data_IF_411445654416
#
_entry.id   IF_411445654416
#
_cell.length_a   1.000
_cell.length_b   1.000
_cell.length_c   1.000
_cell.angle_alpha   90.00
_cell.angle_beta   90.00
_cell.angle_gamma   90.00
#
_symmetry.space_group_name_H-M   'P 1'
#
loop_
_entity.id
_entity.type
_entity.pdbx_description
1 polymer ?
#
# COMPACT_ATOMS: atom_id res chain seq x y z
N UNK A 1 -26.00 20.96 15.23
CA UNK A 1 -26.05 19.43 14.31
C UNK A 1 -26.33 17.94 15.57
N UNK A 2 -27.32 17.49 15.37
CA UNK A 2 -27.35 15.98 15.82
C UNK A 2 -26.11 15.38 15.03
N UNK A 3 -25.65 14.11 16.37
CA UNK A 3 -25.02 13.50 15.77
C UNK A 3 -25.42 12.37 14.58
N UNK A 4 -26.54 11.92 14.42
CA UNK A 4 -27.63 11.25 13.73
C UNK A 4 -27.44 11.62 12.39
N UNK A 5 -27.49 13.11 12.45
CA UNK A 5 -28.30 14.51 11.06
C UNK A 5 -25.96 14.17 10.22
N UNK A 6 -25.93 14.77 10.95
CA UNK A 6 -24.31 14.41 10.26
C UNK A 6 -23.44 13.04 10.04
N UNK A 7 -24.30 12.16 10.60
CA UNK A 7 -24.15 10.93 9.78
C UNK A 7 -24.25 10.55 8.34
N UNK A 8 -25.85 10.81 8.59
CA UNK A 8 -26.91 10.68 7.24
C UNK A 8 -26.51 11.31 6.54
N UNK A 9 -25.86 12.92 6.77
CA UNK A 9 -25.64 14.33 5.95
C UNK A 9 -24.19 13.40 4.79
N UNK A 10 -23.36 13.10 6.05
CA UNK A 10 -22.04 12.32 5.46
C UNK A 10 -22.14 11.05 4.82
N UNK A 11 -23.19 10.05 5.19
CA UNK A 11 -23.53 9.02 4.12
C UNK A 11 -24.13 9.59 2.69
N UNK A 12 -24.81 10.41 2.22
CA UNK A 12 -25.55 10.32 1.55
C UNK A 12 -24.67 11.42 0.73
N UNK A 13 -23.74 12.52 0.89
CA UNK A 13 -22.66 12.59 0.42
C UNK A 13 -21.75 11.49 -0.27
N UNK A 14 -21.08 10.55 0.49
CA UNK A 14 -20.45 9.41 -0.01
C UNK A 14 -21.45 8.81 -1.33
N UNK A 15 -22.64 8.59 -0.69
CA UNK A 15 -24.02 7.67 -1.59
C UNK A 15 -23.97 8.22 -3.04
N UNK A 16 -23.68 9.86 -2.81
CA UNK A 16 -23.82 10.96 -4.07
C UNK A 16 -22.20 10.77 -5.19
N UNK A 17 -21.08 10.90 -4.30
CA UNK A 17 -20.25 10.84 -5.04
C UNK A 17 -19.85 9.26 -5.81
N UNK A 18 -20.47 8.50 -5.58
CA UNK A 18 -20.52 7.02 -5.75
C UNK A 18 -21.05 6.87 -7.15
N UNK A 19 -22.66 7.61 -7.05
CA UNK A 19 -23.46 8.17 -7.81
C UNK A 19 -23.39 8.46 -9.24
N UNK A 20 -22.66 9.66 -9.22
CA UNK A 20 -22.21 10.56 -10.02
C UNK A 20 -20.79 10.45 -10.85
N UNK A 21 -19.85 9.80 -10.01
CA UNK A 21 -18.76 10.00 -10.11
C UNK A 21 -17.36 8.51 -10.03
N UNK A 22 -17.98 7.70 -9.11
CA UNK A 22 -16.86 6.64 -8.64
C UNK A 22 -17.62 5.91 -9.78
N UNK A 23 -18.79 5.47 -9.60
CA UNK A 23 -19.18 4.26 -9.93
C UNK A 23 -19.01 3.97 -11.86
N UNK A 24 -18.48 4.98 -12.43
CA UNK A 24 -18.01 4.73 -13.62
C UNK A 24 -16.74 4.09 -14.18
N UNK A 25 -15.71 4.42 -13.05
CA UNK A 25 -14.59 4.50 -13.35
C UNK A 25 -13.66 3.06 -12.42
N UNK A 26 -14.31 2.43 -11.69
CA UNK A 26 -13.70 1.24 -11.00
C UNK A 26 -12.74 0.32 -11.78
N UNK A 27 -12.04 1.00 -12.36
CA UNK A 27 -11.64 0.11 -13.66
C UNK A 27 -10.71 -1.34 -13.14
N UNK A 28 -9.83 -1.41 -12.07
CA UNK A 28 -9.19 -2.14 -11.49
C UNK A 28 -10.15 -3.05 -10.72
N UNK A 29 -11.33 -2.66 -10.04
CA UNK A 29 -12.26 -3.38 -9.90
C UNK A 29 -12.62 -4.45 -10.35
N UNK A 30 -13.29 -3.88 -12.06
CA UNK A 30 -13.81 -4.39 -13.03
C UNK A 30 -12.66 -5.41 -13.64
N UNK A 31 -11.33 -5.55 -13.23
CA UNK A 31 -10.11 -6.32 -13.86
C UNK A 31 -10.17 -7.49 -12.63
N UNK A 32 -10.81 -6.93 -11.18
CA UNK A 32 -10.30 -7.79 -10.53
C UNK A 32 -11.58 -9.00 -10.17
N UNK A 33 -12.94 -8.56 -10.43
CA UNK A 33 -14.06 -8.78 -10.61
C UNK A 33 -14.07 -9.64 -11.70
N UNK A 34 -13.50 -9.42 -12.72
CA UNK A 34 -13.42 -10.74 -14.00
C UNK A 34 -12.64 -11.70 -13.87
N UNK A 35 -11.50 -11.62 -13.39
CA UNK A 35 -10.46 -12.40 -12.59
C UNK A 35 -10.93 -13.60 -12.03
N UNK A 36 -12.08 -12.92 -10.70
CA UNK A 36 -12.87 -13.54 -10.07
C UNK A 36 -14.51 -14.73 -10.77
N UNK A 37 -14.48 -13.81 -12.14
CA UNK A 37 -15.71 -14.70 -12.92
C UNK A 37 -15.05 -15.73 -13.80
N UNK A 38 -13.50 -15.62 -14.50
CA UNK A 38 -12.89 -16.38 -14.62
C UNK A 38 -12.29 -17.81 -13.94
N UNK A 39 -11.94 -16.92 -12.46
CA UNK A 39 -11.61 -18.14 -11.65
C UNK A 39 -12.91 -19.45 -11.48
N UNK A 40 -14.01 -19.01 -11.17
CA UNK A 40 -15.39 -19.72 -11.35
C UNK A 40 -15.67 -20.43 -12.52
N UNK A 41 -15.50 -19.90 -13.48
CA UNK A 41 -15.47 -21.06 -14.91
C UNK A 41 -14.51 -21.89 -15.47
N UNK A 42 -13.50 -21.90 -14.50
CA UNK A 42 -11.98 -22.60 -14.56
C UNK A 42 -11.17 -21.98 -15.98
N UNK A 43 -11.36 -20.95 -16.20
CA UNK A 43 -10.45 -20.25 -17.48
C UNK A 43 -8.98 -19.51 -16.74
N UNK A 44 -8.64 -19.42 -17.57
CA UNK A 44 -7.34 -18.38 -17.37
C UNK A 44 -7.41 -17.38 -16.59
N UNK A 45 -6.32 -16.50 -15.43
CA UNK A 45 -6.80 -15.88 -14.99
C UNK A 45 -6.22 -14.68 -15.86
N UNK A 46 -5.23 -15.11 -16.79
CA UNK A 46 -4.10 -13.87 -17.42
C UNK A 46 -3.90 -14.32 -18.83
N UNK A 47 -5.04 -13.41 -19.42
CA UNK A 47 -5.11 -13.26 -20.69
C UNK A 47 -4.86 -12.00 -21.37
N UNK A 48 -3.91 -12.02 -22.41
CA UNK A 48 -3.03 -11.31 -23.07
C UNK A 48 -4.39 -10.46 -23.88
N UNK A 49 -5.16 -11.17 -24.38
CA UNK A 49 -6.51 -9.88 -25.05
C UNK A 49 -7.20 -8.95 -23.95
N UNK A 50 -6.94 -9.24 -22.75
CA UNK A 50 -6.84 -8.04 -21.77
C UNK A 50 -6.08 -6.38 -22.11
N UNK A 51 -5.33 -6.55 -22.50
CA UNK A 51 -4.35 -5.80 -22.88
C UNK A 51 -3.47 -5.00 -21.50
N UNK A 52 -3.97 -3.72 -21.37
CA UNK A 52 -3.54 -2.99 -20.35
C UNK A 52 -4.18 -3.30 -18.85
N UNK A 53 -4.95 -3.36 -19.42
CA UNK A 53 -5.74 -4.07 -18.13
C UNK A 53 -5.83 -5.25 -17.93
N UNK A 54 -4.78 -6.06 -17.87
CA UNK A 54 -4.26 -7.60 -17.56
C UNK A 54 -4.24 -7.71 -16.03
N UNK A 55 -5.34 -8.78 -15.67
CA UNK A 55 -5.05 -9.53 -14.19
C UNK A 55 -3.73 -9.71 -13.89
N UNK A 56 -2.87 -8.91 -12.49
CA UNK A 56 -1.48 -9.00 -12.64
C UNK A 56 -1.41 -9.79 -11.16
N UNK A 57 -2.40 -9.88 -10.35
CA UNK A 57 -2.23 -10.52 -8.87
C UNK A 57 -2.00 -11.98 -8.78
N UNK A 58 -1.67 -12.51 -8.11
CA UNK A 58 -1.90 -13.81 -7.00
C UNK A 58 -2.59 -14.18 -7.49
N UNK A 59 -2.53 -15.74 -7.73
CA UNK A 59 -4.56 -16.44 -8.32
C UNK A 59 -5.25 -16.51 -7.36
N UNK A 60 -4.49 -16.78 -6.04
CA UNK A 60 -5.19 -16.80 -4.86
C UNK A 60 -6.51 -14.95 -4.81
N UNK A 61 -5.67 -14.63 -5.11
CA UNK A 61 -6.55 -12.95 -4.65
C UNK A 61 -7.69 -12.73 -5.57
N UNK A 62 -7.97 -13.86 -6.70
CA UNK A 62 -9.23 -13.57 -7.35
C UNK A 62 -10.41 -14.29 -6.33
N UNK A 63 -10.20 -15.06 -5.45
CA UNK A 63 -11.24 -15.70 -4.44
C UNK A 63 -11.75 -14.41 -4.09
N UNK A 64 -10.83 -13.43 -3.53
CA UNK A 64 -11.94 -12.18 -3.12
C UNK A 64 -12.97 -11.90 -3.56
N UNK A 65 -12.47 -11.72 -5.16
CA UNK A 65 -13.67 -11.24 -5.95
C UNK A 65 -15.10 -11.92 -6.16
N UNK A 66 -14.75 -13.45 -6.10
CA UNK A 66 -16.02 -14.26 -6.43
C UNK A 66 -17.30 -14.09 -5.84
N UNK A 67 -17.42 -13.62 -4.38
CA UNK A 67 -18.24 -13.38 -3.88
C UNK A 67 -19.41 -11.39 -4.43
N UNK A 68 -18.56 -10.85 -5.39
CA UNK A 68 -19.19 -10.12 -5.80
C UNK A 68 -19.55 -10.21 -7.49
N UNK A 69 -18.90 -11.37 -8.15
CA UNK A 69 -19.36 -11.97 -9.30
C UNK A 69 -20.91 -12.46 -9.37
N UNK A 70 -21.31 -12.66 -8.03
CA UNK A 70 -23.10 -13.11 -7.54
C UNK A 70 -23.68 -12.25 -7.45
N UNK A 71 -23.48 -10.78 -7.49
CA UNK A 71 -24.18 -9.13 -7.77
C UNK A 71 -23.99 -8.38 -9.42
N UNK A 72 -25.14 -7.87 -9.30
CA UNK A 72 -25.16 -6.99 -10.44
C UNK A 72 -24.34 -6.31 -9.94
N UNK A 73 -23.35 -5.73 -11.15
CA UNK A 73 -22.50 -4.94 -11.61
C UNK A 73 -22.20 -3.46 -10.83
N UNK A 74 -23.32 -2.73 -10.62
CA UNK A 74 -23.02 -1.36 -9.96
C UNK A 74 -23.91 -1.82 -8.15
N UNK A 75 -24.53 -3.03 -8.12
CA UNK A 75 -24.01 -3.58 -6.71
C UNK A 75 -22.54 -3.74 -6.22
N UNK A 76 -22.16 -4.28 -6.93
CA UNK A 76 -20.53 -5.35 -6.80
C UNK A 76 -19.65 -3.95 -6.32
N UNK A 77 -20.03 -3.02 -7.37
CA UNK A 77 -19.27 -1.48 -7.34
C UNK A 77 -19.72 -0.82 -6.14
N UNK A 78 -20.74 -0.53 -5.61
CA UNK A 78 -21.32 0.28 -4.68
C UNK A 78 -20.92 -0.85 -3.17
N UNK A 79 -20.89 -1.85 -2.95
CA UNK A 79 -20.03 -2.93 -1.34
C UNK A 79 -18.77 -2.29 -1.65
N UNK A 80 -18.10 -2.69 -2.93
CA UNK A 80 -16.83 -2.44 -2.92
C UNK A 80 -15.96 -0.90 -2.64
N UNK A 81 -16.78 0.16 -3.67
CA UNK A 81 -16.32 1.25 -2.67
C UNK A 81 -16.75 1.59 -1.23
N UNK A 82 -17.94 1.36 -1.26
CA UNK A 82 -18.25 0.73 0.84
C UNK A 82 -16.90 0.29 1.59
N UNK A 83 -16.47 -0.72 1.12
CA UNK A 83 -14.95 -1.15 1.68
C UNK A 83 -14.38 -0.32 1.87
N UNK A 84 -13.66 0.12 0.49
CA UNK A 84 -12.63 0.74 0.48
C UNK A 84 -12.68 1.99 0.97
N UNK A 85 -13.85 2.57 1.23
CA UNK A 85 -14.38 3.71 2.15
C UNK A 85 -13.76 3.76 3.80
N UNK A 86 -14.52 2.51 3.77
CA UNK A 86 -14.60 2.32 5.37
C UNK A 86 -12.80 1.68 5.68
N UNK A 87 -12.37 0.87 4.89
CA UNK A 87 -10.87 0.36 4.98
C UNK A 87 -10.04 1.92 4.98
N UNK A 88 -10.00 3.13 4.35
CA UNK A 88 -9.11 3.97 4.01
C UNK A 88 -9.30 5.24 5.73
N UNK A 89 -11.06 5.37 5.73
CA UNK A 89 -10.97 5.66 7.39
C UNK A 89 -10.31 4.79 8.28
N UNK A 90 -10.68 3.53 8.47
CA UNK A 90 -9.92 2.71 9.43
C UNK A 90 -8.34 2.75 9.57
N UNK A 91 -7.98 3.24 8.66
CA UNK A 91 -6.48 3.07 8.49
C UNK A 91 -5.97 4.11 9.58
N UNK A 92 -6.77 5.60 9.30
CA UNK A 92 -6.50 6.84 10.20
C UNK A 92 -6.39 6.03 11.27
N UNK A 93 -7.57 5.71 12.03
CA UNK A 93 -7.79 5.23 13.33
C UNK A 93 -7.04 4.09 14.20
N UNK A 94 -6.41 3.17 13.02
CA UNK A 94 -5.99 2.61 13.47
C UNK A 94 -4.09 2.71 13.85
N UNK A 95 -4.03 3.45 13.04
CA UNK A 95 -2.69 4.23 12.85
C UNK A 95 -2.76 4.84 14.22
N UNK A 96 -3.58 6.09 14.25
CA UNK A 96 -3.53 6.97 15.66
C UNK A 96 -3.63 5.86 16.85
N UNK A 97 -4.56 4.94 16.75
CA UNK A 97 -4.15 4.05 17.97
C UNK A 97 -3.24 3.33 18.22
N UNK A 98 -2.13 2.70 17.55
CA UNK A 98 -1.15 2.20 17.19
C UNK A 98 0.34 2.97 17.95
N UNK A 99 0.00 4.90 17.60
CA UNK A 99 0.79 5.63 17.77
C UNK A 99 0.62 6.46 18.73
N UNK A 100 -0.22 6.52 18.86
CA UNK A 100 -0.81 7.49 20.82
C UNK A 100 -1.66 7.22 21.63
N UNK A 101 -1.72 5.47 21.05
CA UNK A 101 -2.66 4.41 21.80
C UNK A 101 -3.82 5.47 22.24
N UNK A 102 -4.05 5.63 23.74
CA UNK A 102 -5.23 6.26 24.36
C UNK A 102 -5.25 7.63 24.92
N UNK A 103 -3.86 8.19 24.62
CA UNK A 103 -3.24 9.61 24.47
C UNK A 103 -4.32 10.34 23.70
N UNK A 104 -4.37 11.71 24.26
CA UNK A 104 -5.08 12.86 23.40
C UNK A 104 -4.16 13.41 22.66
N UNK A 105 -4.42 12.59 21.55
CA UNK A 105 -3.51 13.52 20.12
C UNK A 105 -3.72 15.21 19.80
N UNK A 106 -2.73 16.08 19.41
CA UNK A 106 -3.30 17.34 19.12
C UNK A 106 -3.90 17.36 17.75
N UNK A 107 -5.47 17.77 17.49
CA UNK A 107 -6.09 17.43 16.30
C UNK A 107 -5.21 18.49 14.81
N UNK A 108 -4.55 19.26 15.07
CA UNK A 108 -3.42 19.84 13.70
C UNK A 108 -2.24 18.24 13.45
N UNK A 109 -2.10 17.69 14.12
CA UNK A 109 -0.57 16.83 14.48
C UNK A 109 -1.77 15.31 13.59
N UNK A 110 -2.97 15.29 14.20
CA UNK A 110 -4.00 13.93 13.36
C UNK A 110 -4.72 14.35 12.45
N UNK A 111 -4.41 15.82 11.66
CA UNK A 111 -5.04 16.32 10.34
C UNK A 111 -3.85 15.91 9.34
N UNK A 112 -2.60 15.67 9.39
CA UNK A 112 -0.94 15.82 8.57
C UNK A 112 -1.60 14.29 7.99
N UNK A 113 -1.42 13.30 8.23
CA UNK A 113 -2.00 12.22 7.45
C UNK A 113 -2.66 12.18 6.47
N UNK A 114 -4.15 12.40 6.62
CA UNK A 114 -5.17 12.46 6.10
C UNK A 114 -5.23 13.74 4.92
N UNK A 115 -4.10 14.65 5.29
CA UNK A 115 -4.25 16.05 4.47
C UNK A 115 -3.18 15.49 3.11
N UNK A 116 -1.86 15.23 3.45
CA UNK A 116 -1.10 14.61 3.10
C UNK A 116 -1.48 13.31 2.34
N UNK A 117 -2.27 12.59 2.54
CA UNK A 117 -1.84 11.56 1.70
C UNK A 117 -3.54 11.63 0.35
N UNK A 118 -4.46 12.34 1.31
CA UNK A 118 -5.79 12.16 0.51
C UNK A 118 -5.48 12.02 -1.16
N UNK A 119 -5.10 12.47 -2.18
CA UNK A 119 -4.95 12.43 -3.18
C UNK A 119 -4.76 11.09 -3.79
N UNK A 120 -4.18 10.35 -2.84
CA UNK A 120 -3.76 8.76 -3.00
C UNK A 120 -4.85 8.14 -2.98
N UNK A 121 -5.84 8.63 -1.80
CA UNK A 121 -6.70 7.97 -0.86
C UNK A 121 -7.39 8.44 -1.79
N UNK A 122 -7.39 8.99 -2.62
CA UNK A 122 -9.02 9.55 -3.58
C UNK A 122 -8.82 8.82 -5.09
N UNK A 123 -7.72 8.42 -5.77
CA UNK A 123 -6.65 7.44 -6.57
C UNK A 123 -7.79 5.99 -6.30
N UNK A 124 -7.12 5.34 -4.99
CA UNK A 124 -7.30 4.19 -4.35
C UNK A 124 -8.78 3.66 -4.51
N UNK A 125 -9.43 5.30 -4.50
CA UNK A 125 -11.40 4.50 -4.03
C UNK A 125 -11.74 4.88 -5.62
N UNK A 126 -11.07 5.48 -6.56
CA UNK A 126 -11.39 5.75 -8.03
C UNK A 126 -11.33 4.87 -9.18
N UNK A 127 -10.22 4.20 -8.28
CA UNK A 127 -9.85 2.94 -9.52
C UNK A 127 -10.69 1.46 -8.75
N UNK A 128 -10.78 1.64 -7.60
CA UNK A 128 -11.40 0.42 -6.70
C UNK A 128 -10.04 -0.67 -6.48
N UNK A 129 -9.05 0.15 -6.02
CA UNK A 129 -8.14 -0.69 -5.87
C UNK A 129 -8.18 -1.49 -4.20
N UNK A 130 -7.32 -2.11 -3.94
CA UNK A 130 -7.33 -2.79 -2.47
C UNK A 130 -6.16 -2.35 -1.57
N UNK A 131 -5.57 -1.75 -1.73
CA UNK A 131 -4.12 -1.40 -1.21
C UNK A 131 -4.55 -0.98 0.32
N UNK A 132 -5.56 -0.03 0.51
CA UNK A 132 -6.16 0.32 1.61
C UNK A 132 -6.51 -0.66 2.54
N UNK A 133 -7.07 -1.98 2.13
CA UNK A 133 -7.70 -2.99 2.96
C UNK A 133 -6.32 -4.24 3.45
N UNK A 134 -5.33 -4.39 2.11
CA UNK A 134 -4.08 -4.83 2.31
C UNK A 134 -3.18 -4.19 3.27
N UNK A 135 -3.58 -2.47 3.75
CA UNK A 135 -2.80 -1.90 4.67
C UNK A 135 -2.73 -2.15 5.90
N UNK A 136 -4.65 -2.11 6.02
CA UNK A 136 -5.31 -2.15 6.83
C UNK A 136 -5.08 -3.56 7.50
N UNK A 137 -4.93 -5.07 6.86
CA UNK A 137 -4.30 -6.29 7.23
C UNK A 137 -2.92 -6.36 7.93
N UNK A 138 -2.20 -5.20 7.41
CA UNK A 138 -0.82 -5.21 7.62
C UNK A 138 -0.81 -4.35 9.09
N UNK A 139 -1.62 -3.65 9.05
CA UNK A 139 -1.95 -2.70 10.64
C UNK A 139 -2.20 -3.52 11.90
N UNK A 140 -3.28 -4.14 11.49
CA UNK A 140 -3.54 -5.13 12.21
C UNK A 140 -2.54 -6.09 12.60
N UNK A 141 -1.70 -7.17 11.53
CA UNK A 141 -0.51 -7.78 11.93
C UNK A 141 0.57 -6.37 13.22
N UNK A 142 0.60 -5.54 12.99
CA UNK A 142 1.44 -4.84 14.31
C UNK A 142 0.49 -5.08 15.50
N UNK A 143 -0.97 -5.06 15.80
CA UNK A 143 -1.69 -4.83 16.85
C UNK A 143 -2.03 -6.18 17.49
N UNK A 144 -1.50 -7.21 16.82
CA UNK A 144 -1.60 -8.71 17.02
C UNK A 144 -0.84 -9.02 18.20
N UNK A 145 -1.77 -9.72 19.49
CA UNK A 145 -1.03 -10.38 20.42
C UNK A 145 -0.88 -11.37 20.32
N UNK A 146 -0.62 -12.21 19.54
CA UNK A 146 0.29 -13.12 19.29
C UNK A 146 1.33 -13.02 17.84
N UNK A 147 2.22 -13.84 17.90
CA UNK A 147 3.43 -14.25 16.77
C UNK A 147 2.30 -14.99 15.69
N UNK A 148 1.52 -15.88 15.72
CA UNK A 148 1.03 -16.62 15.13
C UNK A 148 0.19 -15.84 14.47
N UNK A 149 -0.75 -15.13 15.14
CA UNK A 149 -2.09 -13.92 14.68
C UNK A 149 -1.29 -13.13 13.70
N UNK A 150 -0.06 -12.50 14.11
CA UNK A 150 0.61 -11.48 13.32
C UNK A 150 1.30 -12.10 11.99
N UNK A 151 1.87 -13.12 11.98
CA UNK A 151 1.97 -14.20 11.03
C UNK A 151 0.67 -14.48 9.90
N UNK A 152 -0.01 -14.85 10.73
CA UNK A 152 -1.12 -15.40 9.74
C UNK A 152 -1.99 -13.99 9.38
N UNK A 153 -2.26 -12.90 9.69
CA UNK A 153 -2.61 -11.67 8.93
C UNK A 153 -1.48 -11.42 7.89
N UNK A 154 0.11 -10.98 8.50
CA UNK A 154 1.37 -11.17 7.07
C UNK A 154 0.73 -11.87 5.89
N UNK A 155 0.87 -13.28 5.99
CA UNK A 155 0.64 -14.11 4.91
C UNK A 155 -0.81 -14.07 4.50
N UNK A 156 -1.90 -13.58 4.87
CA UNK A 156 -3.08 -13.22 4.29
C UNK A 156 -3.19 -11.77 3.46
N UNK A 157 -2.37 -10.96 3.88
CA UNK A 157 -2.18 -9.78 3.47
C UNK A 157 -1.30 -10.18 2.01
N UNK A 158 0.03 -10.67 2.10
CA UNK A 158 1.05 -10.97 1.34
C UNK A 158 -0.14 -12.08 -0.10
N UNK A 159 -0.47 -12.61 0.62
CA UNK A 159 -1.67 -13.39 -0.46
C UNK A 159 -2.80 -12.36 -1.08
N UNK A 160 -2.79 -11.35 -0.73
CA UNK A 160 -4.21 -10.42 -1.22
C UNK A 160 -3.20 -9.98 -2.40
N UNK A 161 -1.78 -9.15 -2.00
CA UNK A 161 -1.18 -8.58 -3.07
C UNK A 161 0.39 -8.39 -2.31
N UNK A 162 1.41 -9.04 -3.24
CA UNK A 162 2.60 -9.27 -2.75
C UNK A 162 3.56 -8.18 -2.05
N UNK A 163 3.08 -7.48 -1.91
CA UNK A 163 3.65 -6.47 -1.07
C UNK A 163 3.97 -6.85 0.46
N UNK A 164 3.68 -7.68 1.02
CA UNK A 164 4.22 -8.19 2.00
C UNK A 164 5.31 -8.65 1.94
N UNK A 165 5.81 -9.72 1.45
CA UNK A 165 7.49 -10.29 1.03
C UNK A 165 8.37 -9.48 1.75
N UNK A 166 8.38 -8.14 1.55
CA UNK A 166 8.86 -6.74 2.24
C UNK A 166 9.32 -7.48 3.57
N UNK A 167 8.19 -7.90 4.49
CA UNK A 167 8.14 -8.42 5.85
C UNK A 167 9.19 -9.75 5.97
N UNK A 168 9.40 -10.54 5.19
CA UNK A 168 10.65 -12.05 5.32
C UNK A 168 11.85 -11.12 5.76
N UNK A 169 12.29 -10.38 5.69
CA UNK A 169 13.51 -9.81 6.05
C UNK A 169 13.78 -9.48 7.65
N UNK A 170 12.48 -8.68 7.68
CA UNK A 170 11.89 -8.55 8.97
C UNK A 170 11.89 -9.60 9.93
N UNK A 171 11.11 -10.44 9.60
CA UNK A 171 10.76 -11.48 11.02
C UNK A 171 12.10 -12.15 11.33
N UNK A 172 12.73 -12.83 9.94
CA UNK A 172 13.95 -13.34 10.06
C UNK A 172 14.99 -12.48 11.45
N UNK A 173 15.16 -11.31 10.77
CA UNK A 173 16.28 -10.48 11.55
C UNK A 173 15.52 -10.05 13.28
N UNK A 174 14.22 -9.82 13.08
CA UNK A 174 13.74 -9.91 14.43
C UNK A 174 13.62 -11.18 15.22
N UNK A 175 14.03 -12.84 14.84
CA UNK A 175 13.83 -14.29 14.99
C UNK A 175 12.57 -14.24 15.54
N UNK A 176 11.34 -13.88 14.74
CA UNK A 176 9.86 -14.24 15.17
C UNK A 176 9.58 -15.57 14.32
N UNK A 177 10.03 -16.70 14.28
CA UNK A 177 10.23 -17.47 13.44
C UNK A 177 8.49 -17.81 13.72
N UNK A 178 7.85 -17.58 14.31
CA UNK A 178 6.57 -18.48 14.58
C UNK A 178 5.84 -17.56 13.83
N UNK A 179 5.71 -16.47 13.97
CA UNK A 179 4.88 -15.54 12.75
C UNK A 179 5.37 -15.88 11.30
N UNK A 180 6.28 -16.16 11.06
CA UNK A 180 7.06 -16.60 9.82
C UNK A 180 6.46 -17.75 9.33
N UNK A 181 6.79 -18.90 9.99
CA UNK A 181 6.47 -19.98 9.82
C UNK A 181 4.54 -20.13 9.59
N UNK A 182 3.81 -19.60 10.19
CA UNK A 182 2.34 -19.36 10.47
C UNK A 182 2.06 -18.61 8.84
N UNK A 183 2.58 -17.62 8.62
CA UNK A 183 2.64 -16.71 7.28
C UNK A 183 2.69 -17.41 6.24
N UNK A 184 4.11 -17.94 6.57
CA UNK A 184 4.28 -19.46 4.91
C UNK A 184 2.96 -20.42 4.97
N UNK A 185 2.93 -20.60 6.39
CA UNK A 185 1.34 -21.76 6.34
C UNK A 185 0.31 -21.30 5.36
N UNK A 186 0.16 -19.57 5.46
CA UNK A 186 -1.27 -18.85 5.06
C UNK A 186 -0.78 -18.81 3.61
N UNK A 187 0.47 -18.68 3.19
CA UNK A 187 0.80 -18.15 1.88
C UNK A 187 0.97 -19.77 0.77
N UNK A 188 0.99 -21.07 1.59
CA UNK A 188 1.04 -22.49 0.85
C UNK A 188 -0.06 -22.35 1.09
N UNK A 189 -1.12 -22.00 1.78
CA UNK A 189 -2.54 -22.56 1.67
C UNK A 189 -3.44 -21.67 0.31
N UNK A 190 -2.91 -20.30 0.37
CA UNK A 190 -3.50 -19.83 -0.45
C UNK A 190 -2.51 -19.94 -2.13
N UNK A 191 -1.49 -20.65 -2.02
CA UNK A 191 -0.92 -21.08 -3.19
C UNK A 191 -1.79 -22.34 -3.60
N UNK A 192 -2.11 -22.99 -2.91
CA UNK A 192 -2.97 -24.40 -3.02
C UNK A 192 -4.33 -24.13 -3.16
N UNK A 193 -4.83 -22.94 -2.86
CA UNK A 193 -6.46 -23.03 -2.47
C UNK A 193 -7.37 -22.62 -4.07
N UNK A 194 -6.30 -22.26 -5.52
CA UNK A 194 -6.81 -22.19 -6.56
C UNK A 194 -6.82 -23.70 -7.23
N UNK A 195 -6.66 -24.55 -6.71
CA UNK A 195 -6.57 -26.24 -6.85
C UNK A 195 -7.98 -26.99 -7.11
N UNK A 196 -8.95 -25.98 -5.76
CA UNK A 196 -10.00 -26.27 -5.92
C UNK A 196 -10.96 -26.66 -7.47
N UNK A 197 -10.46 -25.20 -7.89
CA UNK A 197 -11.62 -24.72 -9.22
C UNK A 197 -10.77 -25.29 -10.57
N UNK A 198 -9.51 -25.48 -10.41
CA UNK A 198 -8.65 -26.15 -11.52
C UNK A 198 -8.15 -27.61 -11.72
N UNK A 199 -7.52 -28.06 -10.52
CA UNK A 199 -6.93 -28.88 -10.22
C UNK A 199 -5.61 -28.54 -10.34
N UNK A 200 -4.73 -29.83 -9.56
CA UNK A 200 -3.70 -29.50 -8.93
C UNK A 200 -2.77 -28.91 -9.92
N UNK A 201 -2.39 -29.27 -11.03
CA UNK A 201 -1.94 -29.56 -12.66
C UNK A 201 -1.93 -28.14 -13.19
N UNK A 202 -3.09 -27.64 -13.13
CA UNK A 202 -3.73 -26.24 -13.80
C UNK A 202 -3.35 -25.37 -13.04
N UNK A 203 -3.55 -25.28 -11.50
CA UNK A 203 -3.06 -24.75 -10.42
C UNK A 203 -1.76 -24.05 -10.85
N UNK A 204 -0.72 -25.04 -10.94
CA UNK A 204 0.79 -25.04 -11.33
C UNK A 204 1.28 -24.05 -12.55
N UNK A 205 0.26 -24.14 -13.62
CA UNK A 205 -0.04 -23.35 -14.66
C UNK A 205 0.08 -22.01 -14.46
N UNK A 206 -1.24 -21.71 -13.90
CA UNK A 206 -1.66 -20.42 -13.41
C UNK A 206 -0.48 -19.56 -12.71
N UNK A 207 0.28 -20.41 -11.54
CA UNK A 207 1.08 -19.91 -11.07
C UNK A 207 2.60 -19.52 -12.47
N UNK A 208 2.40 -20.10 -13.38
CA UNK A 208 3.72 -19.66 -13.92
C UNK A 208 3.20 -18.62 -14.86
N UNK A 209 1.84 -18.68 -15.56
CA UNK A 209 1.56 -17.53 -16.42
C UNK A 209 1.27 -16.27 -15.52
N UNK A 210 1.52 -16.00 -14.13
CA UNK A 210 1.15 -15.06 -13.49
C UNK A 210 3.02 -14.64 -13.73
N UNK A 211 3.88 -15.68 -13.16
CA UNK A 211 5.12 -15.16 -13.11
C UNK A 211 5.89 -14.13 -14.52
N UNK A 212 5.53 -15.10 -15.32
CA UNK A 212 5.51 -14.62 -16.91
C UNK A 212 4.50 -13.30 -16.98
N UNK A 213 3.51 -13.23 -16.97
CA UNK A 213 2.42 -12.23 -17.12
C UNK A 213 3.52 -10.49 -16.31
N UNK A 214 3.58 -10.72 -15.05
CA UNK A 214 4.70 -9.46 -14.33
C UNK A 214 6.16 -9.82 -14.62
N UNK A 215 6.45 -10.62 -15.30
CA UNK A 215 8.43 -10.33 -15.99
C UNK A 215 7.97 -9.65 -17.32
N UNK A 216 7.11 -10.13 -17.91
CA UNK A 216 6.80 -9.18 -19.91
C UNK A 216 6.14 -8.23 -19.56
N UNK A 217 5.08 -7.33 -18.11
CA UNK A 217 4.67 -6.35 -18.14
C UNK A 217 4.98 -5.67 -17.84
N UNK A 218 6.39 -5.96 -17.10
CA UNK A 218 6.96 -5.20 -15.63
C UNK A 218 7.63 -4.03 -16.64
N UNK A 219 8.40 -4.50 -17.60
CA UNK A 219 9.41 -3.28 -18.43
C UNK A 219 8.80 -2.25 -19.53
N UNK A 220 7.83 -2.09 -19.81
CA UNK A 220 6.91 -0.92 -20.33
C UNK A 220 6.28 0.03 -19.87
N UNK A 221 6.41 -0.44 -17.93
CA UNK A 221 5.48 0.44 -17.47
C UNK A 221 6.49 1.29 -16.50
N UNK A 222 8.02 1.13 -16.58
CA UNK A 222 8.74 1.86 -15.86
C UNK A 222 9.15 3.23 -16.06
N UNK A 223 9.26 3.38 -17.21
CA UNK A 223 9.24 4.72 -17.34
C UNK A 223 7.54 5.46 -17.05
N UNK A 224 6.50 4.94 -16.75
CA UNK A 224 5.06 5.49 -16.85
C UNK A 224 5.67 6.44 -15.53
N UNK A 225 4.89 7.66 -15.94
CA UNK A 225 4.74 9.06 -15.12
C UNK A 225 4.45 8.53 -13.62
N UNK A 226 3.36 8.23 -13.35
CA UNK A 226 2.95 7.82 -12.18
C UNK A 226 3.68 6.36 -11.33
N UNK A 227 5.01 5.97 -11.70
CA UNK A 227 5.60 4.80 -11.61
C UNK A 227 6.79 5.54 -10.76
N UNK A 228 6.55 5.79 -9.03
CA UNK A 228 7.27 6.12 -7.90
C UNK A 228 8.25 4.93 -7.40
N UNK A 229 8.60 4.22 -8.04
CA UNK A 229 9.79 2.69 -7.91
C UNK A 229 10.76 3.69 -7.98
N UNK A 230 12.18 3.26 -7.56
CA UNK A 230 13.89 3.18 -7.37
C UNK A 230 14.09 3.06 -9.03
N UNK A 231 13.63 1.98 -9.49
CA UNK A 231 13.75 1.53 -10.75
C UNK A 231 13.45 2.62 -11.79
N UNK A 232 11.93 3.26 -11.67
CA UNK A 232 11.20 4.19 -12.86
C UNK A 232 12.41 5.09 -12.76
N UNK A 233 12.60 5.78 -11.32
CA UNK A 233 13.65 6.98 -11.00
C UNK A 233 14.77 7.05 -11.91
N UNK A 234 15.57 5.32 -12.12
CA UNK A 234 16.70 5.08 -12.52
C UNK A 234 16.60 5.56 -13.99
N UNK A 235 15.61 4.84 -14.57
CA UNK A 235 14.76 4.99 -16.12
C UNK A 235 14.32 5.84 -16.42
N UNK A 236 13.76 6.90 -15.41
CA UNK A 236 13.40 8.16 -16.00
C UNK A 236 14.68 8.91 -16.43
N UNK A 237 15.69 9.23 -15.31
CA UNK A 237 16.83 10.20 -15.41
C UNK A 237 17.96 9.17 -16.85
N UNK A 238 17.46 8.33 -17.28
CA UNK A 238 18.56 7.60 -18.04
C UNK A 238 19.72 7.03 -17.53
N UNK A 239 19.82 6.79 -16.01
CA UNK A 239 21.13 6.04 -15.42
C UNK A 239 20.80 4.69 -15.35
N UNK A 240 22.31 4.30 -15.49
CA UNK A 240 22.36 2.51 -15.27
C UNK A 240 21.53 1.79 -14.53
N UNK A 241 21.20 0.75 -14.82
CA UNK A 241 20.21 -0.23 -13.82
C UNK A 241 20.76 -0.40 -13.54
N UNK A 242 21.96 -0.98 -12.96
CA UNK A 242 22.43 -1.44 -11.60
C UNK A 242 22.35 -0.43 -10.90
N UNK A 243 22.11 1.11 -10.82
CA UNK A 243 22.12 1.79 -9.71
C UNK A 243 20.53 1.61 -9.31
N UNK A 244 19.49 1.24 -9.55
CA UNK A 244 18.48 0.73 -8.85
C UNK A 244 18.39 -0.29 -8.08
N UNK A 245 19.26 -1.51 -8.42
CA UNK A 245 19.85 -1.99 -7.41
C UNK A 245 20.26 -2.13 -6.42
N UNK A 246 21.27 -1.05 -6.44
CA UNK A 246 22.28 -0.22 -5.32
C UNK A 246 21.34 0.15 -4.60
N UNK A 247 20.31 1.30 -5.18
CA UNK A 247 19.75 1.94 -4.35
C UNK A 247 18.71 1.00 -3.39
N UNK A 248 18.11 0.34 -3.70
CA UNK A 248 17.51 -0.92 -3.42
C UNK A 248 18.03 -1.52 -1.77
N UNK A 249 19.72 -1.94 -2.25
CA UNK A 249 20.42 -2.44 -1.38
C UNK A 249 20.75 -1.54 0.08
N UNK A 250 20.83 0.12 -0.62
CA UNK A 250 21.44 0.79 0.38
C UNK A 250 20.28 1.40 1.21
N UNK A 251 18.53 0.98 0.68
CA UNK A 251 17.45 0.99 1.26
C UNK A 251 17.28 -0.12 2.35
N UNK A 252 17.80 -1.22 2.15
CA UNK A 252 17.80 -2.70 3.02
C UNK A 252 18.77 -2.34 4.21
N UNK A 253 20.00 -1.83 3.72
CA UNK A 253 20.90 -1.53 4.74
C UNK A 253 20.37 -0.46 5.94
N UNK A 254 19.81 0.64 5.47
CA UNK A 254 19.19 1.56 5.96
C UNK A 254 18.15 0.57 6.57
N UNK A 255 17.44 -0.31 6.16
CA UNK A 255 16.39 -0.70 7.20
C UNK A 255 16.79 -1.68 8.11
N UNK A 256 18.30 -2.64 7.94
CA UNK A 256 18.84 -3.56 8.72
C UNK A 256 19.21 -1.80 10.33
N UNK A 257 19.77 -1.12 9.96
CA UNK A 257 20.39 -0.19 11.09
C UNK A 257 19.10 0.31 11.43
N UNK A 258 17.96 0.59 11.07
CA UNK A 258 16.36 0.64 12.03
C UNK A 258 16.35 -0.53 12.93
N UNK A 259 16.16 -1.66 12.04
CA UNK A 259 16.09 -2.87 13.01
C UNK A 259 17.26 -2.99 14.29
N UNK A 260 18.06 -2.92 14.24
CA UNK A 260 19.30 -3.09 15.22
C UNK A 260 19.36 -2.33 16.11
N UNK A 261 19.12 -0.40 15.50
CA UNK A 261 19.12 0.48 16.55
C UNK A 261 17.83 0.50 17.28
N UNK A 262 16.78 -0.62 16.72
CA UNK A 262 15.23 -0.17 17.70
C UNK A 262 15.69 -1.46 18.25
N UNK A 263 16.32 -2.37 18.91
CA UNK A 263 16.43 -3.70 19.49
C UNK A 263 16.20 -3.26 21.21
N UNK A 264 15.37 -3.72 21.41
CA UNK A 264 14.73 -2.80 23.14
C UNK A 264 14.01 -1.88 23.28
N UNK A 265 13.81 -0.91 23.02
CA UNK A 265 12.85 0.40 22.12
C UNK A 265 11.63 -0.29 23.03
N UNK A 266 10.50 0.50 23.05
CA UNK A 266 9.02 0.32 23.18
C UNK A 266 8.66 0.66 21.87
N UNK A 267 7.25 0.24 21.34
CA UNK A 267 6.82 0.52 20.46
C UNK A 267 8.05 0.46 18.97
N UNK A 268 9.07 -0.43 18.98
CA UNK A 268 9.73 -0.43 17.96
C UNK A 268 9.33 -0.80 16.89
N UNK A 269 8.07 -1.81 16.82
CA UNK A 269 7.27 -2.03 15.30
C UNK A 269 6.96 -1.39 14.95
N UNK A 270 6.39 -0.44 15.59
CA UNK A 270 5.47 0.99 14.63
C UNK A 270 6.31 1.62 13.98
N UNK A 271 7.16 1.49 13.88
CA UNK A 271 7.99 2.43 13.42
C UNK A 271 8.68 1.68 12.27
N UNK A 272 9.16 0.59 12.51
CA UNK A 272 9.93 -0.19 11.49
C UNK A 272 8.83 -0.44 10.57
N UNK A 273 7.79 -0.89 10.95
CA UNK A 273 6.56 -1.34 10.03
C UNK A 273 6.14 -0.61 9.17
N UNK A 274 5.83 1.09 9.93
CA UNK A 274 5.45 1.63 9.35
C UNK A 274 7.27 2.34 8.55
N UNK A 275 8.24 2.04 8.00
CA UNK A 275 9.12 2.76 7.60
C UNK A 275 9.18 1.22 6.82
N UNK A 276 9.08 0.33 6.79
CA UNK A 276 8.46 -1.10 5.30
C UNK A 276 7.34 -0.74 4.85
N UNK A 277 6.01 -0.15 5.10
CA UNK A 277 4.84 0.33 4.22
C UNK A 277 5.73 1.39 3.43
N UNK A 278 6.19 2.34 3.95
CA UNK A 278 7.03 3.61 3.04
C UNK A 278 7.49 2.92 1.80
N UNK A 279 8.44 2.09 2.53
CA UNK A 279 9.17 1.40 1.28
C UNK A 279 8.46 0.43 -0.05
N UNK A 280 7.39 -0.34 0.46
CA UNK A 280 6.85 -1.33 -0.74
C UNK A 280 6.50 -0.35 -1.97
N UNK A 281 6.25 0.69 -1.89
CA UNK A 281 6.06 1.58 -3.47
C UNK A 281 7.37 2.10 -4.09
N UNK A 282 8.44 2.17 -3.14
CA UNK A 282 9.93 2.41 -3.64
C UNK A 282 10.72 1.08 -4.04
N UNK A 283 10.87 0.42 -3.72
CA UNK A 283 11.51 -1.13 -3.99
C UNK A 283 10.57 -1.69 -5.19
N UNK A 284 9.40 -1.78 -5.33
CA UNK A 284 8.88 -2.65 -6.12
C UNK A 284 8.93 -1.89 -7.82
N UNK A 285 9.02 -2.48 -8.76
CA UNK A 285 9.36 -2.00 -9.72
C UNK A 285 8.60 -1.35 -10.61
N UNK A 286 7.13 -1.85 -10.10
CA UNK A 286 5.70 -1.08 -10.40
C UNK A 286 5.19 -0.71 -8.86
N UNK A 287 6.02 0.72 -8.58
CA UNK A 287 5.48 1.53 -7.85
C UNK A 287 4.68 2.76 -8.23
N UNK A 288 3.02 2.28 -8.22
CA UNK A 288 2.43 3.44 -8.75
C UNK A 288 2.02 4.43 -7.25
N UNK A 289 1.98 5.77 -7.53
CA UNK A 289 2.26 6.75 -6.76
C UNK A 289 0.57 6.85 -5.66
N UNK A 290 -0.26 6.27 -6.35
CA UNK A 290 -1.69 5.74 -5.28
C UNK A 290 -1.47 4.82 -4.32
N UNK A 291 0.03 3.87 -4.50
CA UNK A 291 0.03 3.04 -3.09
C UNK A 291 0.77 3.92 -2.07
N UNK A 292 1.31 4.84 -2.62
CA UNK A 292 1.97 5.60 -1.11
C UNK A 292 1.04 5.96 0.15
N UNK A 293 -0.12 5.85 -0.26
CA UNK A 293 -1.10 5.78 1.17
C UNK A 293 -0.94 4.62 2.10
N UNK A 294 -0.03 3.80 1.65
CA UNK A 294 0.22 2.95 2.62
C UNK A 294 0.99 3.63 3.77
N UNK A 295 1.93 4.80 3.38
CA UNK A 295 2.73 5.47 4.07
C UNK A 295 2.29 6.29 5.53
N UNK A 296 0.43 5.86 5.51
CA UNK A 296 -0.29 6.19 6.38
C UNK A 296 0.58 6.34 8.10
N UNK A 297 0.76 5.06 8.31
CA UNK A 297 1.08 5.06 9.63
C UNK A 297 2.92 5.86 9.94
N UNK A 298 3.89 5.48 9.12
CA UNK A 298 4.87 6.43 8.99
C UNK A 298 4.81 8.05 9.17
N UNK A 299 3.55 8.41 8.41
CA UNK A 299 3.60 9.83 8.94
C UNK A 299 2.73 10.16 9.86
N UNK A 300 1.86 9.44 10.48
CA UNK A 300 1.57 9.03 11.82
C UNK A 300 2.32 9.42 13.11
N UNK A 301 3.37 8.66 12.61
CA UNK A 301 4.85 8.68 13.73
C UNK A 301 5.57 9.78 13.64
N UNK A 302 5.53 10.43 12.62
CA UNK A 302 6.25 11.67 12.19
C UNK A 302 5.77 12.64 12.85
N UNK A 303 4.15 12.87 12.66
CA UNK A 303 3.04 13.65 13.47
C UNK A 303 3.24 13.76 14.94
N UNK A 304 3.32 12.39 15.69
CA UNK A 304 3.45 12.64 16.92
C UNK A 304 4.98 13.35 17.27
N UNK A 305 5.66 13.04 16.67
CA UNK A 305 7.02 13.25 16.89
C UNK A 305 8.10 14.75 16.56
N UNK A 306 6.82 15.49 16.04
CA UNK A 306 6.84 16.56 14.87
C UNK A 306 7.89 17.50 15.83
N UNK A 307 7.69 17.61 16.93
CA UNK A 307 8.39 18.51 18.11
C UNK A 307 9.95 18.12 18.22
N UNK A 308 10.02 16.85 18.34
CA UNK A 308 11.68 15.92 18.33
C UNK A 308 12.48 16.39 17.60
N UNK A 309 12.10 17.09 16.87
CA UNK A 309 12.95 17.91 15.48
C UNK A 309 13.43 18.75 15.76
N UNK A 310 14.31 19.18 15.21
CA UNK A 310 15.02 21.10 15.58
C UNK A 310 14.21 21.55 14.33
N UNK A 311 14.09 23.00 14.79
CA UNK A 311 13.38 23.66 13.64
C UNK A 311 13.62 23.98 12.10
N UNK A 312 14.87 23.78 11.72
CA UNK A 312 15.04 23.44 10.18
C UNK A 312 14.42 22.77 9.35
N UNK A 313 14.44 21.44 10.51
CA UNK A 313 14.40 19.94 10.15
C UNK A 313 12.79 20.14 9.74
N UNK A 314 12.03 20.61 10.57
CA UNK A 314 10.34 21.22 10.44
C UNK A 314 9.53 21.47 9.71
N UNK A 315 11.02 22.64 9.31
CA UNK A 315 10.54 23.27 8.32
C UNK A 315 10.60 22.43 7.10
N UNK A 316 11.75 22.02 6.95
CA UNK A 316 12.47 21.11 5.91
C UNK A 316 10.95 20.33 5.35
N UNK A 317 10.92 19.07 6.29
CA UNK A 317 9.55 18.00 6.78
C UNK A 317 8.32 18.87 6.24
N UNK A 318 7.84 20.26 7.13
CA UNK A 318 6.90 20.63 6.44
C UNK A 318 6.68 20.93 4.72
N UNK A 319 7.42 21.44 4.27
CA UNK A 319 7.86 21.55 2.69
C UNK A 319 7.70 20.32 1.87
N UNK A 320 8.71 19.33 2.09
CA UNK A 320 8.46 18.00 1.86
C UNK A 320 7.03 17.82 1.70
N UNK A 321 6.41 17.00 2.73
CA UNK A 321 4.74 17.00 3.22
C UNK A 321 3.97 17.79 2.13
N UNK A 322 4.24 19.24 2.19
CA UNK A 322 3.37 19.72 1.89
C UNK A 322 3.57 19.74 0.08
N UNK A 323 4.52 19.38 -0.80
CA UNK A 323 5.37 18.72 -2.22
C UNK A 323 4.41 17.47 -2.17
N UNK A 324 4.36 16.69 -0.81
CA UNK A 324 3.55 15.07 -1.33
C UNK A 324 1.74 15.42 -1.89
N UNK A 325 1.69 16.63 -0.36
CA UNK A 325 -0.23 16.46 -0.16
C UNK A 325 -0.40 17.21 -1.40
N UNK A 326 0.25 18.42 -2.21
CA UNK A 326 -0.57 19.33 -2.94
C UNK A 326 0.35 19.42 -4.56
N UNK A 327 1.26 18.49 -4.67
CA UNK A 327 1.20 18.10 -6.02
C UNK A 327 0.54 17.31 -6.61
N UNK A 328 -0.89 18.00 -7.16
CA UNK A 328 -2.15 17.65 -7.74
C UNK A 328 -1.99 18.23 -8.95
N UNK A 329 -2.68 17.70 -9.86
CA UNK A 329 -2.95 18.22 -11.40
C UNK A 329 -3.45 19.50 -11.09
N UNK A 330 -4.33 19.87 -11.06
CA UNK A 330 -5.25 20.73 -11.02
C UNK A 330 -4.44 22.17 -10.17
N UNK A 331 -3.78 21.60 -9.01
CA UNK A 331 -2.82 23.01 -8.59
C UNK A 331 -1.91 23.16 -9.24
N UNK A 332 -0.79 22.64 -9.64
CA UNK A 332 0.18 22.66 -10.65
C UNK A 332 0.02 23.35 -11.82
N UNK A 333 -0.98 22.94 -12.24
CA UNK A 333 -1.21 22.65 -13.89
C UNK A 333 -0.39 21.68 -14.52
N UNK A 334 -0.94 21.09 -15.79
CA UNK A 334 -0.91 19.81 -16.53
C UNK A 334 1.09 20.01 -16.76
N UNK A 335 2.14 20.88 -17.00
CA UNK A 335 3.16 21.37 -17.41
C UNK A 335 4.16 21.06 -16.46
N UNK A 336 3.55 21.71 -14.81
CA UNK A 336 4.65 21.67 -13.76
C UNK A 336 4.49 20.18 -13.14
N UNK A 337 3.13 19.55 -13.67
CA UNK A 337 2.39 18.09 -12.34
C UNK A 337 3.63 17.42 -13.48
N UNK A 338 3.36 16.79 -14.90
CA UNK A 338 4.00 16.65 -15.94
C UNK A 338 5.53 16.63 -15.51
N UNK A 339 6.30 17.62 -15.35
CA UNK A 339 7.80 17.71 -14.90
C UNK A 339 8.24 17.01 -13.78
N UNK A 340 7.25 17.52 -12.42
CA UNK A 340 7.63 16.98 -11.39
C UNK A 340 7.70 15.67 -11.08
N UNK A 341 6.22 14.27 -12.18
CA UNK A 341 6.19 12.86 -11.73
C UNK A 341 7.61 12.87 -12.69
N UNK A 342 8.14 13.04 -13.99
CA UNK A 342 9.45 13.16 -14.97
C UNK A 342 10.61 13.37 -14.00
N UNK A 343 10.43 14.07 -13.31
CA UNK A 343 11.88 14.49 -12.41
C UNK A 343 12.07 13.33 -10.87
N UNK A 344 10.52 12.33 -10.82
CA UNK A 344 10.30 11.59 -9.82
C UNK A 344 10.86 12.38 -8.45
N UNK A 345 10.28 13.59 -8.15
CA UNK A 345 10.09 14.66 -7.06
C UNK A 345 9.24 13.84 -5.72
N UNK A 346 8.58 13.38 -6.44
CA UNK A 346 7.44 12.14 -5.75
C UNK A 346 8.01 11.23 -4.71
N UNK A 347 9.15 10.38 -5.38
CA UNK A 347 10.31 9.40 -4.87
C UNK A 347 10.83 10.08 -4.34
N UNK A 348 11.32 11.27 -4.77
CA UNK A 348 12.56 11.96 -3.53
C UNK A 348 12.06 12.74 -1.98
N UNK A 349 10.58 12.77 -2.37
CA UNK A 349 10.04 13.11 -1.12
C UNK A 349 9.67 11.89 0.23
N UNK A 350 9.48 10.47 -0.35
CA UNK A 350 9.72 9.94 0.09
C UNK A 350 10.98 9.21 0.76
N UNK A 351 11.52 8.99 0.16
CA UNK A 351 13.51 8.86 0.71
C UNK A 351 13.48 9.85 1.93
N UNK A 352 12.93 11.46 1.57
CA UNK A 352 13.39 11.92 2.48
C UNK A 352 12.70 11.40 4.06
N UNK A 353 11.04 11.33 3.81
CA UNK A 353 10.22 10.70 4.66
C UNK A 353 10.59 9.39 5.61
N UNK A 354 11.59 8.44 4.33
CA UNK A 354 12.34 7.38 5.28
C UNK A 354 13.65 7.53 5.83
N UNK A 355 14.25 8.95 5.47
CA UNK A 355 15.14 9.22 6.30
C UNK A 355 15.12 10.02 7.71
N UNK A 356 13.81 10.78 7.59
CA UNK A 356 13.23 11.33 8.92
C UNK A 356 12.99 10.36 9.97
N UNK A 357 12.33 9.13 9.56
CA UNK A 357 11.73 8.12 10.39
C UNK A 357 13.68 7.06 11.09
N UNK A 358 14.58 7.17 9.90
CA UNK A 358 16.02 6.56 10.24
C UNK A 358 16.23 7.70 11.43
N UNK A 359 15.56 8.65 11.47
CA UNK A 359 16.92 9.80 12.41
C UNK A 359 15.90 9.65 13.42
N UNK A 360 15.03 9.48 13.56
CA UNK A 360 13.81 9.48 15.30
C UNK A 360 14.44 8.14 15.60
N UNK A 361 15.15 6.93 14.89
CA UNK A 361 15.41 5.93 15.19
C UNK A 361 16.39 6.03 15.82
N UNK A 362 17.84 6.78 15.09
CA UNK A 362 19.16 7.20 15.63
C UNK A 362 19.11 7.79 16.80
N UNK A 363 17.90 8.66 17.30
CA UNK A 363 17.68 9.95 18.23
C UNK A 363 16.73 8.44 19.69
N UNK A 364 16.76 7.09 19.48
CA UNK A 364 16.24 6.50 20.16
C UNK A 364 14.73 6.69 20.65
N UNK A 365 14.16 7.78 19.76
CA UNK A 365 12.53 8.14 20.37
C UNK A 365 11.92 7.18 20.10
N UNK A 366 11.80 6.19 19.04
CA UNK A 366 10.79 5.40 18.86
C UNK A 366 11.64 3.39 18.66
#
# INVERSE_FOLDING_TARGET
>A
MTRPLLFVLTALVFALLFAFIIGEEMRDFEVNLRAGERLRAGESLYQTSDGHYMFKYFPSSALLYVPFTLLPIPAAKALWYGLTVFCSIALFFVSKRLVWGREAAPFVLLAIPPVVLAKFFVVEIKLGQINSLVTLVLLFMVAARSESRAGSLWGLATAMKPYGLIFLPYYVVRARFLALATGLAVLAGAFLLPSAFYGFERNLALHREWFRTLSESTPSQLASADNVSLAALVTKWSLPGGLATGLVLALAILMLFILRWGKGLPHAAVLEVGTLLVLIPLVSPLGWDYQLLTSVLALTVLARHWTDFPRPYRWFLGATLFLIGFSIYDLMGGAAYQAFMAWSLLTLCFLIVTGYLAYLRYLRRV
#
